data_IF_516326282373
#
_entry.id   IF_516326282373
#
_cell.length_a   1.000
_cell.length_b   1.000
_cell.length_c   1.000
_cell.angle_alpha   90.00
_cell.angle_beta   90.00
_cell.angle_gamma   90.00
#
_symmetry.space_group_name_H-M   'P 1'
#
loop_
_entity.id
_entity.type
_entity.pdbx_description
1 polymer ?
#
# COMPACT_ATOMS: atom_id res chain seq x y z
N UNK A 1 37.76 -4.23 8.47
CA UNK A 1 36.97 -5.57 7.94
C UNK A 1 35.89 -4.59 7.02
N UNK A 2 35.69 -5.02 5.68
CA UNK A 2 35.07 -5.12 4.90
C UNK A 2 33.49 -4.78 5.13
N UNK A 3 33.05 -3.72 4.69
CA UNK A 3 31.41 -3.03 5.26
C UNK A 3 30.55 -4.24 4.44
N UNK A 4 29.59 -4.94 5.34
CA UNK A 4 28.06 -6.30 4.62
C UNK A 4 27.45 -5.30 3.81
N UNK A 5 27.42 -3.87 3.53
CA UNK A 5 26.77 -3.43 3.42
C UNK A 5 26.85 -2.46 2.03
N UNK A 6 28.26 -2.41 1.88
CA UNK A 6 28.74 -2.04 0.78
C UNK A 6 28.29 -1.79 -0.69
N UNK A 7 27.61 -3.03 -0.90
CA UNK A 7 27.22 -3.13 -2.40
C UNK A 7 25.36 -3.01 -2.55
N UNK A 8 25.10 -2.37 -0.95
CA UNK A 8 24.00 -2.08 -1.34
C UNK A 8 23.45 -0.55 -2.06
N UNK A 9 22.59 -0.29 -2.85
CA UNK A 9 22.54 0.75 -3.79
C UNK A 9 21.24 1.58 -2.42
N UNK A 10 22.08 2.97 -2.62
CA UNK A 10 21.36 4.31 -2.60
C UNK A 10 20.09 4.22 -2.47
N UNK A 11 20.00 3.63 -3.37
CA UNK A 11 17.93 3.22 -3.84
C UNK A 11 17.37 3.45 -2.50
N UNK A 12 17.73 2.09 -1.69
CA UNK A 12 17.14 1.28 -0.72
C UNK A 12 17.95 2.18 0.35
N UNK A 13 18.60 3.07 0.70
CA UNK A 13 18.89 3.88 1.49
C UNK A 13 17.43 4.45 2.59
N UNK A 14 17.77 4.79 3.28
CA UNK A 14 16.67 5.05 4.65
C UNK A 14 15.62 6.50 4.39
N UNK A 15 16.72 7.37 3.42
CA UNK A 15 15.89 8.76 2.73
C UNK A 15 15.11 8.24 1.69
N UNK A 16 15.19 7.41 0.35
CA UNK A 16 14.76 6.94 -0.51
C UNK A 16 13.53 6.29 -0.02
N UNK A 17 13.71 5.25 0.96
CA UNK A 17 12.63 4.33 1.10
C UNK A 17 11.88 5.56 2.30
N UNK A 18 12.13 6.27 3.31
CA UNK A 18 10.92 7.43 3.67
C UNK A 18 10.39 7.85 2.98
N UNK A 19 11.08 8.82 1.89
CA UNK A 19 10.51 9.44 0.71
C UNK A 19 9.12 8.16 0.09
N UNK A 20 9.23 7.00 -0.22
CA UNK A 20 8.48 6.07 -0.59
C UNK A 20 7.01 5.54 -0.06
N UNK A 21 7.26 5.64 1.03
CA UNK A 21 6.38 6.03 2.54
C UNK A 21 5.74 6.68 2.36
N UNK A 22 6.27 8.06 2.15
CA UNK A 22 5.20 9.51 2.50
C UNK A 22 4.32 9.61 1.11
N UNK A 23 5.04 9.01 0.04
CA UNK A 23 4.63 8.95 -1.32
C UNK A 23 3.14 8.05 -0.90
N UNK A 24 3.62 7.13 -0.29
CA UNK A 24 2.56 6.11 -0.41
C UNK A 24 1.46 6.54 0.61
N UNK A 25 1.51 7.41 1.45
CA UNK A 25 0.75 7.66 2.69
C UNK A 25 -0.28 9.48 1.88
N UNK A 26 0.53 9.75 0.70
CA UNK A 26 -0.02 11.03 -0.06
C UNK A 26 -0.53 9.97 -0.45
N UNK A 27 -0.69 9.05 -1.38
CA UNK A 27 -1.85 8.78 -2.39
C UNK A 27 -2.82 7.84 -1.35
N UNK A 28 -2.75 7.21 -0.34
CA UNK A 28 -3.65 7.20 0.83
C UNK A 28 -4.77 8.26 0.57
N UNK A 29 -4.24 8.65 1.50
CA UNK A 29 -4.65 10.63 1.86
C UNK A 29 -5.54 10.95 0.30
N UNK A 30 -5.08 10.96 -0.81
CA UNK A 30 -5.79 11.51 -1.33
C UNK A 30 -6.52 10.70 -2.05
N UNK A 31 -6.55 9.56 -2.20
CA UNK A 31 -7.57 8.25 -2.54
C UNK A 31 -8.84 8.41 -1.21
N UNK A 32 -8.77 8.66 -0.57
CA UNK A 32 -9.61 8.25 0.39
C UNK A 32 -10.16 9.99 1.25
N UNK A 33 -9.35 10.72 1.37
CA UNK A 33 -10.06 11.92 2.13
C UNK A 33 -10.33 13.14 0.72
N UNK A 34 -9.02 13.09 -0.22
CA UNK A 34 -9.79 13.90 -1.38
C UNK A 34 -11.00 13.73 -2.12
N UNK A 35 -12.25 15.14 -2.42
CA UNK A 35 -13.68 15.06 -2.96
C UNK A 35 -13.52 14.59 -3.96
N UNK A 36 -12.56 14.98 -4.71
CA UNK A 36 -12.44 15.50 -6.34
C UNK A 36 -11.53 13.83 -6.95
N UNK A 37 -10.66 13.95 -6.46
CA UNK A 37 -9.62 13.02 -6.59
C UNK A 37 -9.68 11.31 -6.44
N UNK A 38 -10.33 11.04 -5.34
CA UNK A 38 -11.51 9.97 -5.15
C UNK A 38 -12.38 9.21 -6.33
N UNK A 39 -12.83 10.14 -6.68
CA UNK A 39 -13.42 9.67 -8.18
C UNK A 39 -12.80 9.56 -9.33
N UNK A 40 -12.10 10.11 -9.26
CA UNK A 40 -11.24 10.78 -11.02
C UNK A 40 -10.37 9.31 -10.49
N UNK A 41 -10.79 8.64 -11.54
CA UNK A 41 -10.03 6.71 -12.26
C UNK A 41 -8.56 7.13 -12.58
N UNK A 42 -8.05 8.73 -12.39
CA UNK A 42 -6.99 9.04 -12.97
C UNK A 42 -5.55 8.24 -12.67
N UNK A 43 -4.73 7.87 -13.10
CA UNK A 43 -3.37 7.11 -13.49
C UNK A 43 -2.46 8.89 -12.41
N UNK A 44 -2.08 8.88 -11.56
CA UNK A 44 -2.16 9.77 -10.80
C UNK A 44 0.01 9.48 -11.20
N UNK A 45 0.86 10.91 -11.00
CA UNK A 45 2.20 10.30 -11.26
C UNK A 45 2.80 10.08 -10.07
N UNK A 46 2.38 10.15 -9.01
CA UNK A 46 2.40 9.67 -7.41
C UNK A 46 2.14 8.43 -7.40
N UNK A 47 0.65 7.59 -8.45
CA UNK A 47 0.74 6.12 -8.23
C UNK A 47 2.25 5.56 -9.24
N UNK A 48 2.22 6.28 -10.15
CA UNK A 48 3.52 5.75 -10.94
C UNK A 48 4.68 5.05 -10.32
N UNK A 49 4.70 6.51 -9.55
CA UNK A 49 6.26 6.69 -8.66
C UNK A 49 6.17 5.29 -7.80
N UNK A 50 5.19 5.30 -6.96
CA UNK A 50 5.11 4.60 -6.19
C UNK A 50 5.41 3.24 -6.21
N UNK A 51 4.61 2.83 -7.78
CA UNK A 51 4.69 1.65 -8.19
C UNK A 51 6.13 0.94 -9.02
N UNK A 52 7.12 1.80 -9.34
CA UNK A 52 8.13 2.16 -10.07
C UNK A 52 9.30 1.60 -8.75
N UNK A 53 9.65 2.02 -7.39
CA UNK A 53 10.35 1.60 -6.73
C UNK A 53 9.94 -0.09 -6.74
N UNK A 54 9.39 -0.76 -6.11
CA UNK A 54 9.03 -2.36 -6.02
C UNK A 54 9.31 -2.96 -7.54
N UNK A 55 8.88 -2.14 -8.47
CA UNK A 55 9.37 -2.93 -10.03
C UNK A 55 10.55 -3.04 -10.46
N UNK A 56 10.90 -1.83 -10.04
CA UNK A 56 12.80 -1.44 -10.15
C UNK A 56 13.55 -3.15 -8.89
N UNK A 57 12.75 -2.74 -7.83
CA UNK A 57 13.45 -4.13 -6.66
C UNK A 57 13.27 -5.44 -7.21
N UNK A 58 11.92 -5.62 -7.72
CA UNK A 58 11.78 -7.58 -8.50
C UNK A 58 13.08 -6.96 -9.69
N UNK A 59 13.34 -6.51 -10.21
CA UNK A 59 14.41 -6.55 -11.61
C UNK A 59 15.86 -6.67 -10.78
N UNK A 60 16.20 -6.37 -9.89
CA UNK A 60 17.62 -5.87 -9.28
C UNK A 60 17.31 -7.35 -8.38
N UNK A 61 16.25 -7.79 -7.61
CA UNK A 61 16.93 -9.59 -7.15
C UNK A 61 16.64 -10.18 -8.06
N UNK A 62 15.99 -10.44 -9.56
CA UNK A 62 16.29 -11.46 -10.19
C UNK A 62 17.82 -11.41 -10.65
N UNK A 63 17.84 -10.12 -11.07
CA UNK A 63 19.35 -9.98 -12.03
C UNK A 63 20.46 -10.21 -10.81
N UNK A 64 20.67 -9.94 -9.41
CA UNK A 64 21.32 -10.26 -8.80
C UNK A 64 21.48 -11.89 -8.51
N UNK A 65 20.01 -12.48 -7.96
CA UNK A 65 19.74 -13.88 -8.05
C UNK A 65 20.66 -14.39 -8.84
N UNK A 66 20.21 -14.16 -10.42
CA UNK A 66 20.92 -14.91 -11.58
C UNK A 66 22.73 -14.69 -11.63
N UNK A 67 22.99 -13.92 -11.17
CA UNK A 67 24.56 -13.26 -11.03
C UNK A 67 24.98 -14.21 -10.22
N UNK A 68 24.25 -14.18 -8.89
CA UNK A 68 25.42 -15.02 -7.51
C UNK A 68 24.44 -16.60 -7.83
N UNK A 69 23.92 -17.23 -8.67
CA UNK A 69 23.40 -18.27 -9.07
C UNK A 69 25.05 -19.01 -10.18
N UNK A 70 25.14 -18.11 -11.02
CA UNK A 70 25.90 -18.55 -12.26
C UNK A 70 27.42 -18.36 -11.32
N UNK A 71 27.61 -17.22 -10.69
CA UNK A 71 29.19 -17.31 -9.95
C UNK A 71 29.41 -18.75 -8.85
N UNK A 72 28.14 -18.95 -8.35
CA UNK A 72 28.46 -19.90 -7.15
C UNK A 72 28.49 -21.68 -8.27
N UNK A 73 28.12 -21.80 -9.48
CA UNK A 73 28.15 -22.68 -10.02
C UNK A 73 29.97 -22.91 -10.31
N UNK A 74 30.39 -21.66 -10.88
CA UNK A 74 31.95 -21.49 -11.14
C UNK A 74 32.70 -21.77 -10.29
N UNK A 75 32.46 -21.22 -8.96
CA UNK A 75 33.07 -21.30 -7.40
C UNK A 75 33.19 -22.47 -6.69
N UNK A 76 32.43 -23.40 -6.68
CA UNK A 76 32.54 -24.46 -6.23
C UNK A 76 33.82 -25.22 -6.40
N UNK A 77 34.32 -24.73 -7.23
CA UNK A 77 35.72 -25.12 -7.77
C UNK A 77 36.90 -24.32 -6.71
N UNK A 78 36.78 -23.22 -6.45
CA UNK A 78 37.78 -22.50 -5.37
C UNK A 78 37.26 -21.95 -4.53
N UNK A 79 38.01 -21.94 -3.18
CA UNK A 79 38.16 -21.63 -1.98
C UNK A 79 37.78 -21.00 -1.50
N UNK A 80 37.79 -19.32 -2.10
CA UNK A 80 37.84 -17.64 -1.73
C UNK A 80 36.59 -17.16 -2.33
N UNK A 81 35.82 -16.52 -1.27
CA UNK A 81 35.04 -15.22 -1.31
C UNK A 81 34.36 -15.47 -0.29
N UNK A 82 34.17 -15.90 1.17
CA UNK A 82 33.36 -15.43 1.88
C UNK A 82 32.54 -14.11 2.58
N UNK A 83 33.44 -12.69 2.11
CA UNK A 83 33.11 -11.89 2.21
C UNK A 83 32.37 -11.24 1.17
N UNK A 84 32.82 -11.64 0.28
CA UNK A 84 31.91 -11.19 -1.08
C UNK A 84 30.19 -11.59 -1.20
N UNK A 85 30.18 -13.19 -0.67
CA UNK A 85 29.48 -13.62 -0.96
C UNK A 85 27.79 -12.63 0.50
N UNK A 86 28.75 -12.57 1.32
CA UNK A 86 28.22 -11.97 2.97
C UNK A 86 26.84 -10.32 1.89
N UNK A 87 28.44 -9.62 1.34
CA UNK A 87 27.88 -8.68 0.89
C UNK A 87 27.06 -8.53 -0.04
N UNK A 88 26.65 -9.60 -1.37
CA UNK A 88 25.84 -9.90 -2.03
C UNK A 88 24.46 -10.14 -1.56
N UNK A 89 24.35 -11.35 -0.50
CA UNK A 89 23.27 -11.22 -0.32
C UNK A 89 22.81 -10.28 0.83
N UNK A 90 23.45 -9.82 1.06
CA UNK A 90 22.76 -7.80 1.60
C UNK A 90 22.63 -7.23 0.83
N UNK A 91 22.82 -7.41 -0.26
CA UNK A 91 22.35 -6.36 -1.63
C UNK A 91 21.25 -6.88 -2.01
N UNK A 92 20.95 -8.33 -2.24
CA UNK A 92 19.72 -8.95 -2.19
C UNK A 92 18.35 -8.97 -1.13
N UNK A 93 18.98 -8.75 -0.22
CA UNK A 93 18.00 -8.36 1.08
C UNK A 93 17.39 -6.85 1.14
N UNK A 94 18.32 -6.59 0.86
CA UNK A 94 17.03 -4.72 0.66
C UNK A 94 16.44 -4.73 -0.49
N UNK A 95 16.64 -4.82 -1.64
CA UNK A 95 15.20 -4.73 -2.64
C UNK A 95 13.95 -5.78 -2.63
N UNK A 96 14.28 -6.88 -1.77
CA UNK A 96 13.42 -7.83 -1.51
C UNK A 96 12.88 -7.63 -0.21
N UNK A 97 13.36 -6.48 0.69
CA UNK A 97 12.13 -5.88 1.62
C UNK A 97 11.10 -5.20 1.22
N UNK A 98 11.54 -4.46 0.14
CA UNK A 98 10.53 -3.80 -0.32
C UNK A 98 9.61 -4.16 -1.27
N UNK A 99 9.57 -5.60 -2.10
CA UNK A 99 9.10 -6.35 -2.17
C UNK A 99 8.58 -7.01 -1.42
N UNK A 100 8.34 -7.47 0.23
CA UNK A 100 7.28 -7.46 0.64
C UNK A 100 6.58 -6.73 1.58
N UNK A 101 7.35 -5.29 1.29
CA UNK A 101 6.22 -4.29 2.06
C UNK A 101 5.29 -3.95 1.14
N UNK A 102 5.57 -4.17 -0.13
CA UNK A 102 4.81 -3.61 -1.25
C UNK A 102 3.67 -4.40 -1.47
N UNK A 103 3.90 -5.84 -0.88
CA UNK A 103 3.15 -6.67 -1.12
C UNK A 103 1.68 -6.65 -0.16
N UNK A 104 2.35 -6.29 1.02
CA UNK A 104 1.06 -5.54 1.89
C UNK A 104 0.53 -4.16 1.77
N UNK A 105 1.15 -3.68 0.88
CA UNK A 105 0.99 -1.96 0.60
C UNK A 105 -0.09 -2.40 -0.70
N UNK A 106 0.28 -3.27 -1.55
CA UNK A 106 -0.84 -3.01 -2.80
C UNK A 106 -2.28 -3.83 -2.31
N UNK A 107 -2.12 -4.72 -1.55
CA UNK A 107 -3.38 -4.91 -0.79
C UNK A 107 -4.71 -4.04 -0.32
N UNK A 108 -3.94 -3.00 0.83
CA UNK A 108 -4.50 -2.15 1.25
C UNK A 108 -5.20 -1.61 0.05
N UNK A 109 -4.10 -0.76 -1.14
CA UNK A 109 -4.24 0.29 -1.62
C UNK A 109 -5.26 -0.34 -3.41
N UNK A 110 -5.40 -1.87 -3.34
CA UNK A 110 -6.15 -2.59 -4.07
C UNK A 110 -8.03 -2.42 -3.75
N UNK A 111 -7.35 -2.67 -2.58
CA UNK A 111 -9.01 -2.64 -1.85
C UNK A 111 -9.76 -1.03 -1.48
N UNK A 112 -8.56 0.02 -1.28
CA UNK A 112 -9.10 1.01 -1.68
C UNK A 112 -9.62 1.73 -2.94
N UNK A 113 -9.21 0.81 -3.82
CA UNK A 113 -9.26 1.47 -5.60
C UNK A 113 -10.71 0.79 -5.85
N UNK A 114 -10.22 -0.37 -5.44
CA UNK A 114 -12.09 -1.80 -5.72
C UNK A 114 -12.91 -0.65 -4.86
N UNK A 115 -12.74 -0.42 -3.78
CA UNK A 115 -13.76 0.69 -2.99
C UNK A 115 -14.27 1.93 -3.89
N UNK A 116 -13.10 2.60 -4.34
CA UNK A 116 -13.58 3.89 -5.13
C UNK A 116 -13.96 3.62 -6.68
N UNK A 117 -14.16 2.47 -7.01
CA UNK A 117 -15.01 2.02 -7.90
C UNK A 117 -13.72 2.50 -9.62
N UNK A 118 -12.47 2.74 -9.16
CA UNK A 118 -11.46 3.04 -9.82
C UNK A 118 -10.53 2.02 -10.30
N UNK A 119 -11.07 0.96 -11.78
CA UNK A 119 -10.59 -0.32 -11.74
C UNK A 119 -8.80 -0.05 -12.46
N UNK A 120 -8.76 1.33 -13.55
CA UNK A 120 -7.98 1.73 -13.78
C UNK A 120 -6.66 1.46 -12.72
N UNK A 121 -6.31 2.28 -11.25
CA UNK A 121 -5.58 2.06 -10.48
C UNK A 121 -5.56 0.47 -9.61
N UNK A 122 -6.61 0.15 -9.50
CA UNK A 122 -6.84 -1.51 -8.98
C UNK A 122 -5.79 -2.40 -9.62
N UNK A 123 -5.93 -2.37 -10.97
CA UNK A 123 -5.13 -3.28 -12.13
C UNK A 123 -3.90 -2.58 -11.85
N UNK A 124 -3.53 -1.52 -12.15
CA UNK A 124 -1.68 -1.57 -11.85
C UNK A 124 -1.62 -1.56 -10.82
N UNK A 125 -2.31 -1.37 -9.82
CA UNK A 125 -1.75 -1.99 -8.46
C UNK A 125 -1.32 -3.52 -8.08
N UNK A 126 -2.52 -4.05 -8.47
CA UNK A 126 -2.43 -5.65 -9.26
C UNK A 126 -1.51 -5.82 -9.93
N UNK A 127 -0.88 -5.55 -10.54
CA UNK A 127 0.07 -5.95 -12.09
C UNK A 127 1.74 -5.87 -10.96
N UNK A 128 1.60 -4.65 -10.46
CA UNK A 128 2.95 -4.71 -9.58
C UNK A 128 3.09 -5.26 -8.37
N UNK A 129 1.93 -5.53 -7.71
CA UNK A 129 1.83 -6.39 -6.54
C UNK A 129 2.00 -8.23 -7.44
N UNK A 130 1.33 -8.50 -8.14
CA UNK A 130 1.85 -10.08 -8.76
C UNK A 130 2.59 -9.97 -9.37
N UNK A 131 4.00 -8.89 -9.77
CA UNK A 131 5.13 -9.07 -10.08
C UNK A 131 5.98 -8.95 -8.84
N UNK A 132 5.64 -8.58 -7.72
CA UNK A 132 6.38 -8.45 -6.52
C UNK A 132 5.97 -10.40 -6.42
N UNK A 133 5.11 -10.49 -5.64
CA UNK A 133 4.54 -12.43 -5.64
C UNK A 133 5.29 -12.75 -6.59
N UNK A 134 5.37 -12.60 -7.86
CA UNK A 134 6.09 -13.54 -8.70
C UNK A 134 7.60 -13.80 -8.38
N UNK A 135 7.80 -12.55 -8.05
CA UNK A 135 9.56 -12.58 -7.87
C UNK A 135 9.91 -13.10 -6.74
N UNK A 136 9.21 -13.58 -5.46
CA UNK A 136 9.11 -13.82 -4.67
C UNK A 136 8.93 -15.69 -4.36
N UNK A 137 8.14 -16.26 -5.27
CA UNK A 137 7.69 -17.40 -6.02
C UNK A 137 9.36 -17.70 -7.26
N UNK A 138 9.33 -17.12 -7.50
CA UNK A 138 10.78 -16.96 -8.55
C UNK A 138 11.93 -17.29 -7.23
N UNK A 139 12.14 -16.59 -5.95
CA UNK A 139 13.45 -16.96 -5.47
C UNK A 139 13.14 -17.99 -4.46
N UNK A 140 11.97 -18.11 -4.01
CA UNK A 140 11.72 -19.51 -3.34
C UNK A 140 11.82 -20.72 -4.26
N UNK A 141 10.96 -20.76 -4.96
CA UNK A 141 11.46 -22.14 -6.13
C UNK A 141 12.49 -22.58 -6.37
N UNK A 142 13.06 -21.29 -6.70
CA UNK A 142 14.78 -21.60 -7.44
C UNK A 142 15.62 -22.03 -6.20
N UNK A 143 16.86 -22.68 -6.60
CA UNK A 143 17.86 -22.67 -5.75
C UNK A 143 18.43 -22.77 -4.92
N UNK A 144 18.15 -21.74 -4.21
CA UNK A 144 18.81 -21.05 -3.28
C UNK A 144 18.50 -22.05 -1.71
N UNK A 145 17.87 -22.87 -1.61
CA UNK A 145 18.10 -23.80 -0.91
C UNK A 145 18.84 -24.87 -0.90
N UNK A 146 19.91 -25.04 -2.49
CA UNK A 146 21.16 -25.58 -2.67
C UNK A 146 22.06 -25.20 -2.61
N UNK A 147 22.09 -23.42 -2.41
CA UNK A 147 23.11 -22.72 -2.30
C UNK A 147 23.58 -22.54 -0.68
N UNK A 148 22.76 -23.67 0.25
CA UNK A 148 22.92 -23.41 1.43
C UNK A 148 23.03 -21.99 2.25
N UNK A 149 22.52 -21.23 2.07
CA UNK A 149 21.83 -20.28 2.62
C UNK A 149 20.40 -20.37 3.11
N UNK A 150 21.09 -21.10 4.65
CA UNK A 150 19.96 -21.30 5.93
C UNK A 150 19.25 -19.98 6.20
N UNK A 151 18.23 -19.88 6.44
CA UNK A 151 17.30 -19.04 7.32
C UNK A 151 17.75 -19.33 8.60
N UNK A 152 18.74 -18.23 9.14
CA UNK A 152 18.92 -18.10 10.43
C UNK A 152 18.36 -18.02 11.42
N UNK A 153 17.75 -19.14 12.22
CA UNK A 153 17.08 -19.11 12.96
C UNK A 153 17.51 -19.04 14.48
N UNK A 154 18.15 -17.73 14.61
CA UNK A 154 18.16 -17.16 15.96
C UNK A 154 18.80 -17.90 17.07
N UNK A 155 20.47 -17.27 17.14
CA UNK A 155 20.89 -17.77 18.44
C UNK A 155 21.73 -19.02 18.36
N UNK A 156 22.58 -19.90 17.35
CA UNK A 156 23.59 -20.66 17.63
C UNK A 156 25.22 -19.99 17.03
N UNK A 157 25.69 -19.30 18.21
CA UNK A 157 26.80 -18.94 17.60
C UNK A 157 27.74 -19.62 17.34
N UNK A 158 27.87 -20.81 16.10
CA UNK A 158 28.49 -21.57 16.06
C UNK A 158 27.94 -21.65 13.81
N UNK A 159 28.75 -20.88 13.34
CA UNK A 159 29.26 -21.73 12.00
C UNK A 159 28.94 -20.52 11.36
N UNK A 160 30.18 -20.04 10.11
CA UNK A 160 30.08 -19.10 9.09
C UNK A 160 29.42 -19.37 8.12
N UNK A 161 27.68 -19.34 8.19
CA UNK A 161 27.50 -19.94 6.69
C UNK A 161 26.51 -18.70 6.73
N UNK A 162 26.95 -17.88 5.51
CA UNK A 162 26.07 -16.64 5.31
C UNK A 162 24.47 -16.78 4.83
N UNK A 163 23.93 -16.02 5.82
CA UNK A 163 22.55 -15.93 6.21
C UNK A 163 22.05 -14.59 5.88
N UNK A 164 20.53 -14.08 5.53
CA UNK A 164 19.91 -13.30 5.12
C UNK A 164 19.74 -12.78 6.85
N UNK A 165 19.75 -11.44 6.89
CA UNK A 165 19.59 -11.52 8.35
C UNK A 165 18.42 -11.20 8.92
N UNK A 166 17.48 -10.97 8.39
CA UNK A 166 16.00 -11.68 8.99
C UNK A 166 15.20 -11.91 7.93
N UNK A 167 14.00 -12.93 9.08
CA UNK A 167 13.26 -13.58 8.44
C UNK A 167 12.41 -12.76 7.45
N UNK A 168 12.10 -13.56 6.37
CA UNK A 168 11.21 -12.93 5.36
C UNK A 168 9.80 -13.86 5.81
N UNK A 169 8.95 -13.22 5.36
CA UNK A 169 7.21 -13.53 5.49
C UNK A 169 6.79 -14.15 4.53
N UNK A 170 7.84 -14.88 4.10
CA UNK A 170 7.49 -16.08 2.57
C UNK A 170 8.27 -17.15 3.81
N UNK A 171 7.93 -17.98 4.98
CA UNK A 171 7.94 -19.38 4.84
C UNK A 171 6.77 -19.95 3.89
N UNK A 172 7.34 -21.05 3.26
CA UNK A 172 6.43 -21.55 2.46
C UNK A 172 4.88 -21.50 3.11
N UNK A 173 4.73 -21.79 4.02
CA UNK A 173 2.97 -21.79 4.20
C UNK A 173 2.49 -20.25 4.62
N UNK A 174 3.42 -19.12 4.74
CA UNK A 174 3.07 -17.98 5.08
C UNK A 174 2.88 -17.44 3.06
N UNK A 175 3.70 -17.55 2.36
CA UNK A 175 3.10 -17.35 0.76
C UNK A 175 1.98 -18.27 0.67
N UNK A 176 1.93 -19.57 0.89
CA UNK A 176 0.68 -20.17 0.42
C UNK A 176 -0.69 -19.09 1.14
N UNK A 177 -0.45 -19.06 2.35
CA UNK A 177 -1.14 -18.05 2.96
C UNK A 177 -1.79 -16.88 2.25
N UNK A 178 -0.89 -16.03 1.86
CA UNK A 178 -0.78 -14.65 1.34
C UNK A 178 -1.41 -15.06 -0.52
N UNK A 179 -1.36 -16.30 -1.04
CA UNK A 179 -1.95 -16.58 -1.98
C UNK A 179 -3.21 -16.90 -2.31
N UNK A 180 -4.02 -17.62 -0.99
CA UNK A 180 -4.95 -17.51 -0.54
C UNK A 180 -6.14 -16.53 -0.35
N UNK A 181 -5.61 -15.47 0.24
CA UNK A 181 -5.83 -14.10 1.18
C UNK A 181 -6.31 -13.18 -0.22
N UNK A 182 -4.99 -13.03 -0.90
CA UNK A 182 -4.50 -12.65 -2.21
C UNK A 182 -6.20 -12.85 -3.16
N UNK A 183 -6.08 -14.66 -4.01
CA UNK A 183 -7.06 -14.73 -4.49
C UNK A 183 -8.51 -14.68 -4.10
N UNK A 184 -8.44 -14.78 -2.70
CA UNK A 184 -9.98 -14.50 -2.20
C UNK A 184 -10.46 -12.74 -2.35
N UNK A 185 -9.57 -11.89 -1.51
CA UNK A 185 -10.02 -10.63 -1.96
C UNK A 185 -10.23 -10.61 -3.62
N UNK A 186 -9.18 -11.12 -4.30
CA UNK A 186 -9.79 -10.47 -6.21
C UNK A 186 -10.86 -10.95 -6.32
N UNK A 187 -11.37 -12.43 -5.94
CA UNK A 187 -12.53 -12.84 -6.09
C UNK A 187 -13.63 -12.40 -5.68
N UNK A 188 -13.88 -11.59 -4.26
CA UNK A 188 -14.99 -10.51 -3.81
C UNK A 188 -14.59 -9.49 -4.36
N UNK A 189 -13.47 -8.84 -4.77
CA UNK A 189 -13.55 -7.62 -5.07
C UNK A 189 -14.21 -7.62 -7.12
N UNK A 190 -13.86 -8.75 -7.69
CA UNK A 190 -14.47 -9.04 -8.81
C UNK A 190 -15.87 -9.56 -8.82
N UNK A 191 -16.62 -10.13 -7.95
CA UNK A 191 -17.83 -10.18 -7.83
C UNK A 191 -18.73 -9.12 -7.44
N UNK A 192 -18.14 -8.11 -6.67
CA UNK A 192 -18.51 -6.98 -6.05
C UNK A 192 -18.56 -5.72 -7.40
N UNK A 193 -17.83 -5.79 -8.13
CA UNK A 193 -17.93 -4.97 -9.64
C UNK A 193 -19.03 -5.76 -10.29
N UNK A 194 -18.99 -6.80 -10.79
CA UNK A 194 -19.71 -7.78 -11.83
C UNK A 194 -21.11 -7.61 -10.69
N UNK A 195 -21.66 -7.68 -9.92
CA UNK A 195 -22.77 -7.29 -9.33
C UNK A 195 -23.36 -5.61 -9.64
N UNK A 196 -22.42 -4.65 -9.22
CA UNK A 196 -22.21 -3.28 -9.41
C UNK A 196 -22.86 -3.25 -10.99
N UNK A 197 -21.92 -3.47 -12.32
CA UNK A 197 -22.11 -3.35 -13.17
C UNK A 197 -23.65 -4.08 -13.70
N UNK A 198 -23.91 -5.17 -13.35
CA UNK A 198 -25.58 -6.01 -13.46
C UNK A 198 -26.53 -4.71 -13.28
N UNK A 199 -26.03 -4.11 -11.99
CA UNK A 199 -27.30 -3.56 -11.27
C UNK A 199 -27.62 -1.80 -12.24
N UNK A 200 -26.62 -1.74 -12.33
CA UNK A 200 -26.37 -0.61 -13.91
C UNK A 200 -26.90 -0.74 -14.46
N UNK A 201 -26.77 -2.34 -15.14
CA UNK A 201 -27.43 -2.15 -16.87
C UNK A 201 -29.14 -2.05 -16.51
N UNK A 202 -29.30 -2.73 -15.02
CA UNK A 202 -30.90 -2.78 -14.78
C UNK A 202 -31.63 -1.41 -14.63
N UNK A 203 -30.89 -0.47 -14.10
CA UNK A 203 -31.63 0.23 -13.58
C UNK A 203 -31.68 1.62 -15.27
N UNK A 204 -30.71 1.48 -16.67
CA UNK A 204 -30.90 1.80 -17.13
C UNK A 204 -32.03 1.47 -18.27
N UNK A 205 -31.99 0.26 -18.13
CA UNK A 205 -33.38 -0.07 -19.00
C UNK A 205 -34.79 0.03 -18.36
N UNK A 206 -35.02 -0.10 -17.03
CA UNK A 206 -36.24 0.42 -16.42
C UNK A 206 -36.43 1.96 -16.45
N UNK A 207 -35.91 2.63 -16.99
CA UNK A 207 -35.72 4.46 -17.26
C UNK A 207 -36.16 4.35 -19.10
N UNK A 208 -35.74 3.56 -19.29
CA UNK A 208 -36.39 3.26 -21.33
C UNK A 208 -37.76 2.60 -21.33
N UNK A 209 -38.46 2.31 -20.50
CA UNK A 209 -39.97 1.81 -20.58
C UNK A 209 -41.46 2.70 -20.43
N UNK A 210 -41.49 3.97 -20.08
CA UNK A 210 -42.61 4.77 -19.66
C UNK A 210 -42.50 6.33 -20.52
N UNK A 211 -42.61 6.28 -21.08
CA UNK A 211 -43.10 7.01 -22.40
C UNK A 211 -44.37 7.75 -21.71
N UNK A 212 -44.22 8.86 -20.95
CA UNK A 212 -45.79 9.98 -20.56
C UNK A 212 -44.92 11.52 -20.76
N UNK A 213 -44.96 12.32 -21.46
CA UNK A 213 -45.30 13.79 -21.12
C UNK A 213 -46.35 13.95 -20.52
N UNK A 214 -45.84 14.65 -18.94
CA UNK A 214 -45.85 15.72 -18.28
C UNK A 214 -45.12 16.82 -17.88
N UNK A 215 -45.37 17.93 -18.72
CA UNK A 215 -44.45 18.93 -18.29
C UNK A 215 -44.87 20.01 -17.44
N UNK A 216 -43.71 20.32 -16.68
CA UNK A 216 -43.28 21.48 -15.23
C UNK A 216 -42.73 20.33 -14.13
N UNK A 217 -41.00 20.34 -14.48
CA UNK A 217 -40.38 19.94 -13.50
C UNK A 217 -38.93 20.71 -13.95
N UNK A 218 -39.17 21.82 -13.99
CA UNK A 218 -37.69 22.75 -14.27
C UNK A 218 -37.27 23.03 -12.94
N UNK A 219 -36.48 22.08 -12.16
CA UNK A 219 -35.60 21.99 -11.14
C UNK A 219 -34.69 21.45 -10.98
N UNK A 220 -33.78 21.99 -10.48
CA UNK A 220 -32.39 21.35 -11.49
C UNK A 220 -31.76 20.18 -10.59
N UNK A 221 -31.78 19.07 -11.75
CA UNK A 221 -30.93 18.22 -11.40
C UNK A 221 -30.06 18.26 -10.24
N UNK A 222 -29.36 18.86 -9.99
CA UNK A 222 -28.26 19.06 -9.47
C UNK A 222 -28.16 18.78 -8.25
N UNK A 223 -29.59 19.57 -7.62
CA UNK A 223 -29.64 19.23 -6.31
C UNK A 223 -30.18 18.06 -5.30
N UNK A 224 -30.65 17.32 -6.25
CA UNK A 224 -31.24 15.90 -6.07
C UNK A 224 -29.91 14.91 -5.72
N UNK A 225 -28.91 14.98 -6.72
CA UNK A 225 -28.04 14.09 -6.60
C UNK A 225 -26.70 14.43 -5.50
N UNK A 226 -26.76 15.93 -4.87
CA UNK A 226 -26.46 15.53 -3.68
C UNK A 226 -26.79 15.24 -1.85
N UNK A 227 -28.06 14.88 -2.13
CA UNK A 227 -28.68 14.08 -0.53
C UNK A 227 -28.26 13.01 -0.79
N UNK A 228 -28.91 12.11 -1.38
CA UNK A 228 -28.95 10.45 -1.51
C UNK A 228 -27.72 9.73 -1.30
N UNK A 229 -26.38 10.70 -1.33
CA UNK A 229 -25.37 9.61 -1.56
C UNK A 229 -24.39 9.71 -0.29
N UNK A 230 -24.89 10.25 1.10
CA UNK A 230 -23.89 10.57 2.01
C UNK A 230 -24.75 9.73 3.43
N UNK A 231 -25.89 9.10 3.61
CA UNK A 231 -25.86 8.55 4.48
C UNK A 231 -25.81 6.99 4.80
N UNK A 232 -25.95 6.32 3.39
CA UNK A 232 -25.35 4.63 3.95
C UNK A 232 -23.64 4.02 3.51
N UNK A 233 -22.82 5.29 3.31
CA UNK A 233 -21.10 5.03 3.84
C UNK A 233 -20.50 5.52 5.10
N UNK A 234 -21.46 5.90 6.08
CA UNK A 234 -20.60 5.91 7.07
C UNK A 234 -20.56 4.46 7.87
N UNK A 235 -21.57 3.43 7.85
CA UNK A 235 -21.18 2.51 8.67
C UNK A 235 -20.28 1.29 8.02
N UNK A 236 -20.26 1.50 7.02
CA UNK A 236 -19.35 0.39 6.03
C UNK A 236 -17.97 0.90 6.27
N UNK A 237 -17.18 2.22 6.10
CA UNK A 237 -16.61 2.70 6.49
C UNK A 237 -15.71 2.21 8.09
N UNK A 238 -16.27 1.82 8.87
CA UNK A 238 -15.58 1.70 10.54
C UNK A 238 -15.47 0.44 10.08
N UNK A 239 -16.33 -1.19 9.83
CA UNK A 239 -16.18 -2.19 9.46
C UNK A 239 -14.86 -2.68 8.31
N UNK A 240 -14.85 -1.39 7.81
CA UNK A 240 -13.54 -1.80 6.71
C UNK A 240 -11.68 -0.93 7.41
N UNK A 241 -12.33 -0.18 8.36
CA UNK A 241 -11.09 0.20 8.93
C UNK A 241 -10.57 -0.91 9.19
N UNK A 242 -11.85 -1.58 10.45
CA UNK A 242 -11.14 -2.29 11.49
C UNK A 242 -10.68 -3.75 10.96
N UNK A 243 -11.26 -4.10 9.08
CA UNK A 243 -11.07 -5.10 8.20
C UNK A 243 -9.41 -4.61 8.03
N UNK A 244 -9.23 -3.51 7.72
CA UNK A 244 -7.44 -3.02 7.30
C UNK A 244 -6.54 -2.99 8.53
N UNK A 245 -7.09 -2.21 9.35
CA UNK A 245 -6.08 -2.91 10.56
C UNK A 245 -6.16 -4.28 10.45
N UNK A 246 -7.20 -5.13 10.81
CA UNK A 246 -6.95 -6.31 10.67
C UNK A 246 -5.92 -7.20 10.07
N UNK A 247 -5.92 -7.14 8.39
CA UNK A 247 -5.58 -7.14 7.55
C UNK A 247 -4.06 -6.84 7.40
N UNK A 248 -3.62 -6.05 8.10
CA UNK A 248 -2.25 -5.35 8.59
C UNK A 248 -1.60 -6.16 9.94
N UNK A 249 -2.52 -6.25 10.34
CA UNK A 249 -2.56 -6.83 11.80
C UNK A 249 -1.96 -8.44 11.56
N UNK A 250 -2.57 -8.79 10.61
CA UNK A 250 -2.80 -10.48 10.76
C UNK A 250 -1.42 -11.39 10.19
N UNK A 251 -0.90 -10.65 8.89
CA UNK A 251 0.39 -11.40 8.82
C UNK A 251 1.61 -10.90 9.57
N UNK A 252 1.54 -9.78 10.18
CA UNK A 252 2.18 -8.72 11.24
C UNK A 252 1.95 -9.29 12.46
N UNK A 253 0.97 -10.28 13.00
CA UNK A 253 0.26 -10.79 14.30
C UNK A 253 0.92 -12.67 14.14
N UNK A 254 1.50 -13.17 12.97
CA UNK A 254 1.26 -14.32 12.99
C UNK A 254 2.86 -14.50 13.10
N UNK A 255 3.51 -13.82 12.87
CA UNK A 255 5.13 -13.44 13.76
C UNK A 255 4.77 -12.95 15.19
N UNK A 256 3.85 -11.24 14.92
CA UNK A 256 3.85 -10.67 16.55
C UNK A 256 3.32 -11.87 17.42
N UNK A 257 2.35 -12.59 17.20
CA UNK A 257 1.77 -13.65 18.19
C UNK A 257 2.66 -14.90 18.30
N UNK A 258 3.77 -15.21 18.16
CA UNK A 258 4.59 -16.01 18.16
C UNK A 258 5.87 -15.28 19.06
N UNK A 259 6.26 -14.10 18.22
CA UNK A 259 6.79 -13.39 19.19
C UNK A 259 6.34 -12.96 20.47
N UNK A 260 5.56 -12.07 20.63
CA UNK A 260 4.29 -11.78 21.57
C UNK A 260 4.22 -13.20 23.04
N UNK A 261 4.41 -14.13 22.15
CA UNK A 261 4.32 -15.44 23.03
C UNK A 261 5.80 -15.56 23.69
N UNK A 262 6.65 -15.22 23.29
CA UNK A 262 8.31 -15.74 23.27
C UNK A 262 8.48 -14.26 24.48
N UNK A 263 7.60 -12.52 23.95
CA UNK A 263 7.82 -12.03 24.90
C UNK A 263 7.25 -11.82 26.36
N UNK A 264 5.64 -11.86 26.12
CA UNK A 264 4.98 -12.08 27.73
C UNK A 264 5.65 -13.41 27.94
N UNK A 265 6.65 -14.57 27.74
CA UNK A 265 7.51 -15.40 28.92
C UNK A 265 8.60 -14.81 29.75
N UNK A 266 8.80 -13.27 28.97
CA UNK A 266 10.07 -12.81 29.04
C UNK A 266 10.09 -11.60 29.96
N UNK A 267 8.82 -10.75 30.09
CA UNK A 267 8.61 -9.64 31.02
C UNK A 267 7.08 -9.57 31.51
N UNK A 268 6.72 -9.20 32.54
CA UNK A 268 5.66 -8.38 33.30
C UNK A 268 6.47 -7.26 33.83
N UNK A 269 6.34 -6.24 32.78
CA UNK A 269 6.59 -5.04 33.49
C UNK A 269 5.98 -3.88 32.27
N UNK A 270 5.28 -3.16 32.52
CA UNK A 270 4.89 -2.36 31.25
C UNK A 270 5.84 -1.12 31.15
N UNK A 271 7.17 -1.03 30.20
CA UNK A 271 7.41 0.48 29.34
C UNK A 271 7.69 -0.36 28.25
N UNK A 272 8.21 1.22 27.63
CA UNK A 272 8.87 1.26 26.22
C UNK A 272 7.83 1.10 24.89
N UNK A 273 7.41 2.03 24.12
CA UNK A 273 6.94 2.02 23.14
C UNK A 273 8.23 2.17 21.97
N UNK A 274 9.55 2.66 22.56
CA UNK A 274 10.36 2.47 21.62
C UNK A 274 11.53 1.46 20.80
N UNK A 275 11.56 0.53 22.12
CA UNK A 275 11.86 -0.87 21.34
C UNK A 275 10.89 -1.12 20.50
N UNK A 276 9.71 -1.55 20.56
CA UNK A 276 8.79 -1.70 19.50
C UNK A 276 8.95 -0.66 18.11
N UNK A 277 9.43 0.55 18.47
CA UNK A 277 9.82 1.45 16.98
C UNK A 277 10.64 0.93 16.64
N UNK A 278 11.70 0.21 17.22
CA UNK A 278 13.02 0.16 16.50
C UNK A 278 13.09 -1.51 16.05
N UNK A 279 12.20 -2.19 16.58
CA UNK A 279 11.52 -3.62 16.02
C UNK A 279 11.16 -3.16 14.75
N UNK A 280 9.96 -2.43 14.41
CA UNK A 280 9.62 -2.17 13.61
C UNK A 280 10.06 -1.31 12.34
N UNK A 281 11.19 -0.50 12.42
CA UNK A 281 11.92 0.21 12.00
C UNK A 281 13.11 -0.79 11.22
N UNK A 282 13.65 -1.96 12.16
CA UNK A 282 14.13 -3.29 11.79
C UNK A 282 13.76 -4.05 10.42
N UNK A 283 12.49 -4.39 10.63
CA UNK A 283 11.92 -4.95 9.71
C UNK A 283 11.08 -4.35 8.26
N UNK A 284 10.98 -3.16 8.67
CA UNK A 284 10.52 -2.13 7.15
C UNK A 284 11.39 -1.30 6.50
N UNK A 285 12.36 -1.15 7.19
CA UNK A 285 13.58 -0.58 6.85
C UNK A 285 14.71 -1.48 6.38
N UNK A 286 15.07 -1.99 4.48
CA UNK A 286 16.31 -1.84 4.07
C UNK A 286 17.85 -1.67 5.53
N UNK A 287 18.44 -2.61 5.89
CA UNK A 287 19.81 -1.69 6.18
C UNK A 287 20.37 -1.79 4.93
N UNK A 288 21.28 -0.73 5.40
CA UNK A 288 22.76 -0.07 4.33
C UNK A 288 23.31 0.90 4.78
N UNK A 289 24.54 0.74 4.32
CA UNK A 289 25.34 1.64 4.97
C UNK A 289 25.35 3.09 5.05
N UNK A 290 24.18 3.66 4.26
CA UNK A 290 23.22 5.13 3.97
C UNK A 290 23.00 5.60 5.26
N UNK A 291 23.31 6.75 5.35
CA UNK A 291 22.62 7.66 6.62
C UNK A 291 21.69 8.54 6.13
N UNK A 292 20.70 9.05 6.96
CA UNK A 292 19.70 10.25 7.06
C UNK A 292 20.52 11.30 6.87
N UNK A 293 21.88 11.39 7.39
CA UNK A 293 22.38 12.71 7.06
C UNK A 293 23.20 12.99 5.77
N UNK A 294 23.10 11.37 4.62
CA UNK A 294 23.43 11.77 3.33
C UNK A 294 22.63 13.15 2.84
N UNK A 295 23.35 13.80 1.45
CA UNK A 295 22.52 14.58 1.10
C UNK A 295 21.68 13.88 0.13
N UNK A 296 21.93 12.93 -0.51
CA UNK A 296 20.56 12.41 -1.57
C UNK A 296 19.18 12.05 -0.79
N UNK A 297 20.13 11.36 0.70
CA UNK A 297 19.08 10.16 1.29
C UNK A 297 18.09 11.60 1.86
N UNK A 298 18.64 12.51 2.51
CA UNK A 298 18.11 14.11 3.04
C UNK A 298 17.24 14.42 1.76
N UNK A 299 17.59 14.94 0.87
CA UNK A 299 17.03 15.23 -0.05
C UNK A 299 15.47 14.92 -0.76
N UNK A 300 15.98 13.24 -0.99
CA UNK A 300 14.82 12.34 -1.01
C UNK A 300 13.51 12.22 -0.06
N UNK A 301 14.19 12.27 1.43
CA UNK A 301 12.89 12.37 2.24
C UNK A 301 12.44 13.83 2.23
N UNK A 302 12.73 14.86 2.17
CA UNK A 302 12.42 16.13 1.97
C UNK A 302 10.94 16.15 0.53
N UNK A 303 11.68 15.61 -0.37
CA UNK A 303 10.89 15.62 -1.62
C UNK A 303 9.66 14.61 -1.29
N UNK A 304 9.38 13.31 -0.64
CA UNK A 304 8.44 12.81 -0.58
C UNK A 304 7.46 14.03 1.06
N UNK A 305 8.23 14.13 1.86
CA UNK A 305 7.40 15.38 2.83
C UNK A 305 7.04 16.45 1.86
N UNK A 306 7.54 16.77 1.06
CA UNK A 306 7.05 17.89 0.11
C UNK A 306 5.27 17.43 -0.55
N UNK A 307 5.66 16.05 -1.08
CA UNK A 307 4.43 15.39 -1.88
C UNK A 307 3.16 15.32 -1.47
N UNK A 308 3.39 14.66 -0.14
CA UNK A 308 2.56 14.63 1.32
C UNK A 308 1.92 16.01 1.35
N UNK A 309 3.06 16.88 1.91
CA UNK A 309 2.36 18.70 2.08
C UNK A 309 1.61 18.95 1.41
N UNK A 310 1.71 18.94 0.07
CA UNK A 310 0.84 19.44 -1.22
C UNK A 310 -0.28 18.72 -1.19
N UNK A 311 -0.50 17.03 -0.96
CA UNK A 311 -1.48 16.70 -1.08
C UNK A 311 -2.65 16.60 -0.08
N UNK A 312 -2.08 16.80 0.87
CA UNK A 312 -2.78 17.27 2.33
C UNK A 312 -3.52 18.86 2.25
N UNK A 313 -2.64 19.49 1.58
CA UNK A 313 -3.11 20.83 1.66
C UNK A 313 -4.21 21.08 0.74
N UNK A 314 -3.88 20.49 -0.64
CA UNK A 314 -5.41 20.59 -1.66
C UNK A 314 -6.49 19.70 -0.78
N UNK A 315 -6.28 18.86 -0.21
CA UNK A 315 -6.99 17.97 0.25
C UNK A 315 -8.34 18.82 1.10
N UNK A 316 -7.52 19.56 2.21
CA UNK A 316 -7.99 20.64 3.06
C UNK A 316 -8.80 21.75 2.27
N UNK A 317 -8.18 22.29 1.49
CA UNK A 317 -8.54 23.28 0.75
C UNK A 317 -9.97 22.78 -0.26
N UNK A 318 -9.51 21.44 -0.67
CA UNK A 318 -10.96 21.20 -1.85
C UNK A 318 -12.03 20.88 -1.01
N UNK A 319 -11.97 20.54 0.64
CA UNK A 319 -13.13 20.08 1.73
C UNK A 319 -13.74 21.84 1.98
N UNK A 320 -12.86 22.65 2.18
CA UNK A 320 -13.41 24.15 3.05
C UNK A 320 -14.04 24.86 1.39
N UNK A 321 -13.92 24.97 0.19
CA UNK A 321 -14.56 24.89 -0.98
C UNK A 321 -15.87 24.19 -1.01
N UNK A 322 -15.72 22.60 -0.71
CA UNK A 322 -17.24 22.05 -0.82
C UNK A 322 -18.37 22.44 0.43
N UNK A 323 -17.68 22.62 1.64
CA UNK A 323 -18.15 23.52 2.76
C UNK A 323 -18.83 25.07 1.88
N UNK A 324 -18.03 25.73 1.88
CA UNK A 324 -18.62 27.11 1.50
C UNK A 324 -19.68 26.80 0.34
N UNK A 325 -19.66 26.22 -0.60
CA UNK A 325 -21.01 26.30 -1.79
C UNK A 325 -21.98 25.50 -1.15
N UNK A 326 -21.63 24.59 0.02
CA UNK A 326 -23.21 23.83 0.51
C UNK A 326 -24.08 25.07 1.39
N UNK A 327 -23.04 26.05 2.34
CA UNK A 327 -23.33 27.33 2.80
C UNK A 327 -24.16 27.70 2.15
N UNK A 328 -23.42 28.13 0.93
CA UNK A 328 -24.34 29.16 -0.40
C UNK A 328 -25.37 28.79 -0.97
N UNK A 329 -25.87 27.26 -1.13
CA UNK A 329 -26.85 26.52 -1.69
C UNK A 329 -28.01 26.67 -0.46
N UNK A 330 -27.15 26.41 0.74
CA UNK A 330 -28.56 26.58 1.64
C UNK A 330 -29.15 27.46 2.22
N UNK A 331 -27.96 28.93 2.08
CA UNK A 331 -28.61 30.23 2.46
C UNK A 331 -29.33 30.70 1.13
N UNK A 332 -29.64 30.47 0.06
CA UNK A 332 -30.28 30.31 -1.27
C UNK A 332 -31.44 29.88 -1.08
N UNK A 333 -31.55 28.64 -1.04
CA UNK A 333 -32.58 27.47 -0.71
C UNK A 333 -33.60 28.30 0.65
N UNK A 334 -32.58 28.81 1.58
CA UNK A 334 -33.61 29.50 2.74
C UNK A 334 -34.04 30.84 2.34
N UNK A 335 -33.92 31.63 1.46
CA UNK A 335 -33.84 32.88 1.11
C UNK A 335 -35.36 32.59 -0.24
N UNK A 336 -35.25 31.75 -0.88
CA UNK A 336 -36.52 31.21 -1.69
C UNK A 336 -37.76 30.96 -0.52
N UNK A 337 -37.88 30.34 0.28
CA UNK A 337 -38.58 30.01 1.17
C UNK A 337 -39.04 31.38 1.66
N UNK A 338 -38.21 32.20 2.10
CA UNK A 338 -38.60 33.18 2.81
C UNK A 338 -39.81 33.93 1.45
N UNK A 339 -39.19 34.43 0.44
CA UNK A 339 -39.54 34.61 -0.54
C UNK A 339 -41.48 34.46 -0.72
N UNK A 340 -41.41 32.88 -1.03
CA UNK A 340 -43.07 32.55 -1.16
C UNK A 340 -43.49 32.60 -0.11
N UNK A 341 -42.97 32.77 1.33
CA UNK A 341 -43.88 32.95 2.66
C UNK A 341 -44.39 34.33 2.55
N UNK A 342 -43.79 34.89 2.04
CA UNK A 342 -44.30 36.43 1.85
C UNK A 342 -45.17 36.56 0.62
N UNK A 343 -44.93 36.07 -0.26
CA UNK A 343 -46.24 35.96 -1.20
C UNK A 343 -47.69 35.20 -0.84
N UNK A 344 -47.02 34.16 -0.11
CA UNK A 344 -48.73 34.25 0.34
C UNK A 344 -49.27 34.66 1.60
N UNK A 345 -48.80 35.66 2.17
CA UNK A 345 -49.35 35.94 3.44
C UNK A 345 -49.83 37.00 3.05
N UNK A 346 -50.08 37.75 1.88
CA UNK A 346 -50.81 38.95 0.99
C UNK A 346 -52.02 38.69 0.77
N UNK A 347 -53.12 37.63 1.67
CA UNK A 347 -54.71 37.90 1.25
C UNK A 347 -55.30 38.03 2.26
#
# INVERSE_FOLDING_TARGET
MPDRYGLVSSLYGPGAIACWYLTTLSIVVSWTLHPKKRKTGSIDVDLIALLTLPAVAAGHVISQALTLLSDYDMSASSDIGGDQYDQSIAAIEAPFSIIETFMIISVILFLIAVWALCLRRAICVAVVGLLCLATECYINLSRFHDLGIQYQRSGTENDKIPAFSRSFVADFSGLVIAIILLLAIFAIGASAIITYILRSRRSSQESGGTSRPTREQNLPRALQMGARGTRTSGGISMVFAFAIMTLTIIPSAMNSIQFSYAILRASGYTSTIWPRLKIFAAHFYPRSSNSFSDLDQAVATAAGATVLGFNMYSTVKARYAMQSIGQLAQDGSNRIELEQLDQNGTV
#
